data_IF_029387289851
#
_entry.id   IF_029387289851
#
_cell.length_a   1.000
_cell.length_b   1.000
_cell.length_c   1.000
_cell.angle_alpha   90.00
_cell.angle_beta   90.00
_cell.angle_gamma   90.00
#
_symmetry.space_group_name_H-M   'P 1'
#
loop_
_entity.id
_entity.type
_entity.pdbx_description
1 polymer ?
#
# COMPACT_ATOMS: atom_id res chain seq x y z
N UNK A 1 -43.95 -21.43 35.25
CA UNK A 1 -42.27 -22.00 34.55
C UNK A 1 -41.81 -20.63 34.34
N UNK A 2 -41.13 -20.25 35.41
CA UNK A 2 -40.22 -18.36 34.92
C UNK A 2 -39.48 -18.19 33.99
N UNK A 3 -40.10 -17.57 32.88
CA UNK A 3 -38.16 -17.23 31.65
C UNK A 3 -37.24 -16.94 32.27
N UNK A 4 -36.40 -18.00 31.39
CA UNK A 4 -34.80 -17.33 31.61
C UNK A 4 -34.64 -15.95 30.48
N UNK A 5 -34.52 -15.19 31.85
CA UNK A 5 -34.06 -14.01 30.72
C UNK A 5 -32.26 -14.26 29.86
N UNK A 6 -31.91 -13.52 29.03
CA UNK A 6 -31.63 -14.09 28.66
C UNK A 6 -30.65 -12.41 28.75
N UNK A 7 -29.03 -12.70 29.16
CA UNK A 7 -27.87 -11.69 29.50
C UNK A 7 -27.57 -11.06 28.30
N UNK A 8 -28.16 -9.62 27.82
CA UNK A 8 -26.85 -9.45 26.56
C UNK A 8 -25.79 -8.84 27.00
N UNK A 9 -24.68 -10.01 26.10
CA UNK A 9 -23.32 -9.44 26.52
C UNK A 9 -23.50 -8.18 26.10
N UNK A 10 -23.31 -7.22 26.56
CA UNK A 10 -22.95 -6.20 25.99
C UNK A 10 -21.52 -5.98 25.24
N UNK A 11 -21.60 -5.55 23.68
CA UNK A 11 -19.91 -5.47 22.57
C UNK A 11 -18.97 -4.73 23.84
N UNK A 12 -17.74 -5.77 24.19
CA UNK A 12 -16.67 -5.08 24.93
C UNK A 12 -16.19 -4.27 23.54
N UNK A 13 -15.93 -2.55 23.37
CA UNK A 13 -15.17 -2.52 22.95
C UNK A 13 -13.68 -2.65 23.15
N UNK A 14 -13.19 -3.13 22.28
CA UNK A 14 -11.67 -3.56 21.80
C UNK A 14 -11.30 -2.31 22.16
N UNK A 15 -10.31 -2.08 23.57
CA UNK A 15 -9.59 -1.18 23.43
C UNK A 15 -8.36 -0.89 22.22
N UNK A 16 -8.45 0.97 21.65
CA UNK A 16 -7.50 1.31 20.63
C UNK A 16 -5.94 0.79 21.03
N UNK A 17 -5.08 0.42 20.14
CA UNK A 17 -4.14 0.44 19.78
C UNK A 17 -3.28 1.27 19.45
N UNK A 18 -2.12 2.19 19.40
CA UNK A 18 -1.33 2.67 19.32
C UNK A 18 0.11 2.27 18.77
N UNK A 19 0.55 2.70 18.06
CA UNK A 19 1.61 2.80 17.42
C UNK A 19 2.70 3.92 16.87
N UNK A 20 4.01 3.96 17.36
CA UNK A 20 4.51 4.96 16.36
C UNK A 20 5.08 4.83 15.45
N UNK A 21 5.12 5.64 14.49
CA UNK A 21 5.37 5.08 12.86
C UNK A 21 6.75 4.23 13.02
N UNK A 22 7.57 3.32 12.68
CA UNK A 22 8.98 2.47 12.56
C UNK A 22 9.79 3.76 11.72
N UNK A 23 9.63 3.92 10.86
CA UNK A 23 10.05 5.15 10.11
C UNK A 23 10.24 6.47 10.60
N UNK A 24 9.75 7.10 11.80
CA UNK A 24 10.24 8.12 12.82
C UNK A 24 11.36 7.72 14.00
N UNK A 25 12.15 8.20 13.87
CA UNK A 25 13.68 8.26 14.99
C UNK A 25 12.75 8.95 15.81
N UNK A 26 13.10 8.17 17.22
CA UNK A 26 12.87 9.07 18.85
C UNK A 26 14.37 10.19 18.86
N UNK A 27 14.34 11.09 19.22
CA UNK A 27 15.72 11.69 19.36
C UNK A 27 15.46 12.70 20.56
N UNK A 28 16.32 12.67 21.39
CA UNK A 28 16.36 13.77 22.82
C UNK A 28 17.15 15.02 22.07
N UNK A 29 16.80 16.02 22.68
CA UNK A 29 16.83 17.33 22.48
C UNK A 29 18.17 17.95 23.55
N UNK A 30 19.04 18.67 23.30
CA UNK A 30 19.93 19.37 24.66
C UNK A 30 18.91 20.23 25.31
N UNK A 31 18.11 20.73 24.95
CA UNK A 31 16.56 21.66 25.38
C UNK A 31 15.48 20.63 26.32
N UNK A 32 15.66 19.86 26.22
CA UNK A 32 14.75 18.78 27.08
C UNK A 32 13.23 18.47 26.44
N UNK A 33 13.32 18.57 24.92
CA UNK A 33 12.40 18.11 24.37
C UNK A 33 12.59 17.02 24.02
N UNK A 34 11.75 16.19 23.21
CA UNK A 34 11.81 15.25 22.18
C UNK A 34 11.61 15.12 20.74
N UNK A 35 12.18 14.99 20.01
CA UNK A 35 11.75 14.80 19.01
C UNK A 35 11.57 13.87 18.44
N UNK A 36 10.26 13.68 17.64
CA UNK A 36 10.01 12.31 16.54
C UNK A 36 9.74 12.96 15.09
N UNK A 37 10.89 11.72 14.54
CA UNK A 37 11.17 12.27 13.27
C UNK A 37 12.29 12.68 12.94
N UNK A 38 13.00 13.18 11.99
CA UNK A 38 14.34 13.74 11.68
C UNK A 38 13.93 15.11 10.29
N UNK A 39 13.16 14.95 9.64
CA UNK A 39 12.77 15.76 8.68
C UNK A 39 12.12 16.91 9.43
N UNK A 40 12.39 17.79 9.19
CA UNK A 40 12.41 19.24 9.92
C UNK A 40 10.43 19.61 9.23
N UNK A 41 10.20 18.70 8.20
CA UNK A 41 8.70 19.32 7.59
C UNK A 41 7.99 18.20 8.31
N UNK A 42 8.46 17.54 8.60
CA UNK A 42 7.48 16.30 9.17
C UNK A 42 7.84 15.84 11.22
N UNK A 43 9.02 16.65 11.33
CA UNK A 43 9.36 16.31 12.59
C UNK A 43 8.64 17.00 13.29
N UNK A 44 7.84 16.37 14.77
CA UNK A 44 7.24 16.56 15.72
C UNK A 44 8.06 16.89 17.15
N UNK A 45 7.83 17.79 17.78
CA UNK A 45 8.62 18.37 19.09
C UNK A 45 7.74 17.93 19.94
N UNK A 46 7.35 17.61 21.18
CA UNK A 46 7.04 17.23 22.17
C UNK A 46 7.66 17.47 23.74
N UNK A 47 6.76 17.94 24.61
CA UNK A 47 7.95 18.38 25.83
C UNK A 47 7.25 16.77 27.27
N UNK A 48 8.33 16.65 28.05
CA UNK A 48 7.37 15.49 28.80
C UNK A 48 6.71 15.63 29.51
N UNK A 49 5.46 14.99 29.75
CA UNK A 49 4.53 14.86 30.71
C UNK A 49 5.25 15.31 32.11
N UNK A 50 3.94 15.70 33.35
CA UNK A 50 4.88 16.04 34.77
C UNK A 50 4.88 15.10 35.09
N UNK A 51 6.47 14.95 35.87
CA UNK A 51 7.37 13.93 36.48
C UNK A 51 7.81 12.84 35.78
N UNK A 52 8.09 13.35 33.76
CA UNK A 52 9.14 12.28 33.47
C UNK A 52 10.19 13.16 32.73
N UNK A 53 11.55 12.69 32.87
CA UNK A 53 12.18 13.32 31.86
C UNK A 53 12.14 12.97 30.43
N UNK A 54 13.05 13.85 29.76
CA UNK A 54 13.16 13.45 28.23
C UNK A 54 13.66 12.09 27.91
N UNK A 55 14.80 11.92 28.36
CA UNK A 55 15.20 10.14 28.21
C UNK A 55 13.65 8.97 28.49
N UNK A 56 13.58 9.31 29.67
CA UNK A 56 11.75 8.09 29.91
C UNK A 56 10.84 8.64 28.93
N UNK A 57 10.62 9.94 28.50
CA UNK A 57 9.07 9.81 27.34
C UNK A 57 10.06 9.82 26.04
N UNK A 58 11.29 9.95 25.53
CA UNK A 58 11.95 8.97 24.69
C UNK A 58 11.56 6.98 24.76
N UNK A 59 12.16 6.32 25.53
CA UNK A 59 12.10 4.79 25.88
C UNK A 59 10.49 4.45 25.91
N UNK A 60 9.45 5.82 26.47
CA UNK A 60 8.15 5.12 25.79
C UNK A 60 7.74 5.40 24.81
N UNK A 61 7.73 6.59 24.03
CA UNK A 61 7.37 6.44 22.60
C UNK A 61 8.58 5.15 21.33
N UNK A 62 9.38 5.24 21.83
CA UNK A 62 10.55 3.75 21.47
C UNK A 62 9.19 2.48 21.67
N UNK A 63 8.62 2.10 22.82
CA UNK A 63 7.73 1.36 23.63
C UNK A 63 6.85 1.18 22.09
N UNK A 64 6.17 2.37 22.03
CA UNK A 64 4.98 2.14 20.76
C UNK A 64 5.56 1.95 19.27
N UNK A 65 6.64 1.50 19.06
CA UNK A 65 7.28 0.62 17.84
C UNK A 65 6.41 -0.35 17.90
N UNK A 66 6.26 -0.86 19.03
CA UNK A 66 4.37 -2.46 18.65
C UNK A 66 3.28 -1.60 19.25
N UNK A 67 2.03 -1.81 18.38
CA UNK A 67 0.98 -1.66 18.98
C UNK A 67 0.52 -1.44 20.11
N UNK A 68 0.41 -0.38 21.17
CA UNK A 68 0.24 -0.80 22.88
C UNK A 68 -1.61 -0.20 23.13
N UNK A 69 -2.00 -0.37 24.13
CA UNK A 69 -3.01 -0.01 24.67
C UNK A 69 -2.64 1.54 25.23
N UNK A 70 -3.57 2.54 25.25
CA UNK A 70 -3.70 3.81 26.14
C UNK A 70 -3.36 3.56 27.75
N UNK A 71 -4.16 2.64 28.29
CA UNK A 71 -4.12 1.94 29.53
C UNK A 71 -2.67 1.43 29.62
N UNK A 72 -1.58 1.20 28.98
CA UNK A 72 -0.25 0.37 29.25
C UNK A 72 0.41 1.31 29.10
N UNK A 73 0.37 2.39 27.92
CA UNK A 73 1.26 3.28 28.15
C UNK A 73 1.36 4.51 29.18
N UNK A 74 0.10 4.60 30.35
CA UNK A 74 0.10 5.43 31.09
C UNK A 74 0.55 4.48 32.31
N UNK A 75 0.40 3.16 32.12
CA UNK A 75 0.89 2.33 32.99
C UNK A 75 2.41 2.44 33.18
N UNK A 76 3.16 2.56 31.66
CA UNK A 76 4.88 2.46 31.76
C UNK A 76 5.06 3.81 32.41
N UNK A 77 4.46 4.92 31.72
CA UNK A 77 4.61 6.55 31.86
C UNK A 77 4.42 6.59 33.80
N UNK A 78 3.53 5.86 34.84
CA UNK A 78 3.26 5.98 35.80
C UNK A 78 5.00 5.02 36.88
N UNK A 79 5.16 4.07 36.18
CA UNK A 79 6.18 3.59 36.66
C UNK A 79 7.77 3.76 36.35
N UNK A 80 7.78 5.26 35.30
CA UNK A 80 8.76 5.73 35.17
C UNK A 80 8.61 7.22 36.06
N UNK A 81 7.52 7.66 37.05
CA UNK A 81 7.47 8.82 37.52
C UNK A 81 6.53 9.63 37.36
N UNK A 82 5.43 9.32 35.89
CA UNK A 82 4.48 10.45 35.44
C UNK A 82 3.62 10.32 36.44
N UNK A 83 3.30 11.45 36.70
CA UNK A 83 1.91 11.84 37.74
C UNK A 83 0.83 12.58 37.38
N UNK A 84 0.86 12.89 35.82
CA UNK A 84 0.09 12.97 34.82
C UNK A 84 -0.39 11.77 33.76
N UNK A 85 -1.25 11.30 33.87
CA UNK A 85 -1.98 10.18 32.86
C UNK A 85 -2.82 11.10 31.96
N UNK A 86 -3.36 12.30 32.07
CA UNK A 86 -4.25 12.74 30.71
C UNK A 86 -3.22 13.27 30.15
N UNK A 87 -2.09 13.82 30.63
CA UNK A 87 -0.82 14.18 29.77
C UNK A 87 -0.02 13.56 28.78
N UNK A 88 -0.38 11.83 29.33
CA UNK A 88 -0.22 11.10 28.44
C UNK A 88 -0.98 10.72 27.14
N UNK A 89 -2.19 11.17 27.50
CA UNK A 89 -3.39 10.43 26.55
C UNK A 89 -3.19 11.70 25.48
N UNK A 90 -2.90 12.96 26.24
CA UNK A 90 -2.97 13.99 25.57
C UNK A 90 -2.08 14.36 24.31
N UNK A 91 -0.72 13.66 24.83
CA UNK A 91 0.51 13.57 23.69
C UNK A 91 0.32 12.21 22.85
N UNK A 92 0.06 11.08 23.01
CA UNK A 92 -0.13 9.67 22.30
C UNK A 92 -1.36 10.68 21.11
N UNK A 93 -2.36 11.55 21.67
CA UNK A 93 -3.58 12.16 20.87
C UNK A 93 -2.73 12.93 19.75
N UNK A 94 -1.92 13.79 19.61
CA UNK A 94 -0.94 14.87 19.71
C UNK A 94 -0.43 14.20 18.40
N UNK A 95 0.43 12.98 19.14
CA UNK A 95 1.05 12.06 17.59
C UNK A 95 0.58 11.68 16.95
N UNK A 96 -1.23 11.20 17.17
CA UNK A 96 -1.81 10.86 15.86
C UNK A 96 -2.21 11.92 14.98
N UNK A 97 -2.74 12.84 15.96
CA UNK A 97 -2.99 14.15 14.61
C UNK A 97 -2.30 14.77 13.81
N UNK A 98 -0.76 14.19 14.59
CA UNK A 98 0.22 15.25 13.64
C UNK A 98 0.75 14.21 12.76
N UNK A 99 0.11 12.33 12.60
CA UNK A 99 0.61 11.96 11.51
C UNK A 99 1.77 10.94 11.57
N UNK A 100 2.47 11.01 13.14
CA UNK A 100 3.44 10.14 13.66
C UNK A 100 3.57 9.40 14.17
N UNK A 101 2.19 8.87 14.57
CA UNK A 101 1.69 7.85 15.21
C UNK A 101 0.15 7.06 14.85
N UNK A 102 -0.25 6.26 15.25
CA UNK A 102 -1.72 5.35 14.63
C UNK A 102 -2.12 5.35 15.87
N UNK A 103 -3.48 5.24 15.47
CA UNK A 103 -4.89 4.40 16.44
C UNK A 103 -5.39 3.42 15.52
N UNK A 104 -4.91 2.47 15.91
CA UNK A 104 -5.78 1.06 15.09
C UNK A 104 -6.47 -0.03 16.25
N UNK A 105 -7.07 -0.71 15.81
CA UNK A 105 -7.79 -1.89 16.60
C UNK A 105 -6.34 -2.85 16.01
N UNK A 106 -6.39 -3.69 17.19
CA UNK A 106 -5.58 -5.16 17.18
C UNK A 106 -5.65 -5.16 15.81
N UNK A 107 -4.34 -5.55 15.07
CA UNK A 107 -4.52 -6.10 13.06
C UNK A 107 -5.99 -7.24 13.20
N UNK A 108 -7.06 -6.82 13.19
CA UNK A 108 -7.83 -7.75 12.57
C UNK A 108 -6.83 -8.89 11.99
N UNK A 109 -7.39 -10.33 12.24
CA UNK A 109 -6.89 -11.54 11.72
C UNK A 109 -7.49 -11.32 10.03
N UNK A 110 -7.00 -10.15 9.66
CA UNK A 110 -7.50 -10.29 7.93
C UNK A 110 -6.68 -11.42 7.18
N UNK A 111 -7.59 -11.52 6.30
CA UNK A 111 -7.25 -13.13 5.07
C UNK A 111 -5.57 -12.67 4.99
N UNK A 112 -5.04 -13.64 5.04
CA UNK A 112 -3.64 -13.30 4.10
C UNK A 112 -4.18 -13.05 2.43
N UNK A 113 -3.53 -11.63 1.90
CA UNK A 113 -3.98 -11.34 0.46
C UNK A 113 -3.56 -12.10 -0.25
N UNK A 114 -3.85 -12.55 -1.44
CA UNK A 114 -3.44 -13.69 -2.69
C UNK A 114 -3.39 -12.59 -3.55
N UNK A 115 -1.89 -12.36 -4.07
CA UNK A 115 -1.78 -11.86 -5.22
C UNK A 115 -0.55 -12.77 -6.06
N UNK A 116 -1.08 -12.29 -7.19
CA UNK A 116 -0.84 -13.61 -8.65
C UNK A 116 0.11 -12.68 -9.59
N UNK A 117 1.39 -12.59 -9.50
CA UNK A 117 2.04 -12.31 -10.82
C UNK A 117 2.18 -12.76 -12.08
N UNK A 118 1.83 -12.59 -12.88
CA UNK A 118 1.46 -12.98 -14.15
C UNK A 118 3.23 -12.34 -15.37
N UNK A 119 3.72 -13.36 -15.53
CA UNK A 119 5.02 -12.55 -16.49
C UNK A 119 6.03 -13.48 -16.65
N UNK A 120 6.89 -13.05 -17.43
CA UNK A 120 8.61 -13.90 -17.71
C UNK A 120 9.31 -12.67 -17.99
N UNK A 121 9.82 -12.40 -17.31
CA UNK A 121 11.13 -11.61 -17.04
C UNK A 121 11.77 -11.01 -16.10
N UNK A 122 12.04 -9.72 -16.32
CA UNK A 122 12.98 -9.19 -15.40
C UNK A 122 12.45 -8.55 -14.22
N UNK A 123 11.02 -8.04 -14.54
CA UNK A 123 10.00 -7.42 -13.52
C UNK A 123 9.29 -8.68 -12.38
N UNK A 124 9.18 -9.41 -13.16
CA UNK A 124 8.15 -11.08 -12.59
C UNK A 124 9.09 -11.05 -11.76
N UNK A 125 10.13 -11.31 -12.29
CA UNK A 125 11.61 -12.25 -10.98
C UNK A 125 11.58 -11.18 -9.90
N UNK A 126 12.09 -10.00 -9.94
CA UNK A 126 11.97 -8.97 -9.08
C UNK A 126 11.31 -8.60 -8.26
N UNK A 127 9.63 -8.74 -8.68
CA UNK A 127 8.24 -8.27 -7.85
C UNK A 127 7.90 -9.79 -7.11
N UNK A 128 8.39 -11.09 -7.61
CA UNK A 128 8.28 -12.32 -6.51
C UNK A 128 9.16 -12.73 -5.85
N UNK A 129 10.50 -11.79 -5.49
CA UNK A 129 11.16 -12.16 -5.21
C UNK A 129 10.91 -11.07 -3.33
N UNK A 130 10.69 -9.87 -4.01
CA UNK A 130 10.18 -8.63 -3.01
C UNK A 130 9.13 -9.07 -2.45
N UNK A 131 7.87 -9.33 -2.41
CA UNK A 131 7.24 -9.97 -2.31
C UNK A 131 6.66 -11.07 -1.37
N UNK A 132 7.97 -11.85 -1.63
CA UNK A 132 7.84 -12.98 -0.35
C UNK A 132 8.31 -12.75 0.60
N UNK A 133 8.70 -11.36 1.02
CA UNK A 133 8.65 -10.71 2.65
C UNK A 133 7.54 -10.43 3.08
N UNK A 134 6.58 -9.89 2.03
CA UNK A 134 5.14 -8.91 2.42
C UNK A 134 4.01 -9.40 2.74
N UNK A 135 4.01 -10.87 4.03
CA UNK A 135 3.07 -12.06 4.38
C UNK A 135 1.54 -11.76 3.66
N UNK A 136 1.79 -11.81 2.23
CA UNK A 136 0.51 -12.22 1.23
C UNK A 136 1.29 -13.36 0.56
N UNK A 137 0.12 -13.97 -0.05
CA UNK A 137 0.18 -15.57 -0.73
C UNK A 137 0.68 -15.30 -2.03
N UNK A 138 1.81 -15.73 -2.62
CA UNK A 138 2.28 -15.28 -3.83
C UNK A 138 2.45 -16.22 -4.93
N UNK A 139 1.53 -15.88 -6.11
CA UNK A 139 1.21 -17.34 -7.12
C UNK A 139 2.01 -16.59 -8.07
N UNK A 140 2.90 -17.58 -8.96
CA UNK A 140 3.74 -16.69 -10.11
C UNK A 140 3.26 -17.67 -11.28
N UNK A 141 2.98 -16.90 -12.60
CA UNK A 141 2.40 -17.99 -13.74
C UNK A 141 3.22 -17.03 -14.61
N UNK A 142 3.78 -17.70 -15.73
CA UNK A 142 4.17 -17.41 -17.36
C UNK A 142 3.89 -17.69 -18.39
N UNK A 143 2.51 -19.00 -18.24
CA UNK A 143 2.45 -19.35 -19.49
C UNK A 143 0.93 -18.04 -19.99
N UNK A 144 1.05 -18.25 -20.83
CA UNK A 144 -0.19 -17.23 -22.10
C UNK A 144 -1.19 -17.41 -21.48
N UNK A 145 -2.24 -18.51 -21.19
CA UNK A 145 -3.25 -18.79 -20.79
C UNK A 145 -3.32 -19.44 -19.32
N UNK A 146 -2.51 -19.44 -18.28
CA UNK A 146 -2.84 -19.59 -17.15
C UNK A 146 -3.99 -19.43 -16.69
N UNK A 147 -5.05 -19.97 -16.76
CA UNK A 147 -6.56 -19.55 -16.12
C UNK A 147 -5.99 -19.04 -14.55
N UNK A 148 -7.02 -18.07 -14.13
CA UNK A 148 -7.00 -17.74 -12.61
C UNK A 148 -8.38 -18.70 -12.05
N UNK A 149 -7.31 -19.40 -11.83
CA UNK A 149 -8.08 -20.89 -10.66
C UNK A 149 -8.70 -20.81 -9.22
N UNK A 150 -8.36 -19.69 -8.65
CA UNK A 150 -8.10 -19.46 -7.37
C UNK A 150 -8.25 -17.96 -7.25
N UNK A 151 -9.27 -18.16 -5.48
CA UNK A 151 -9.42 -16.63 -5.94
C UNK A 151 -8.37 -15.87 -5.56
N UNK A 152 -7.99 -14.90 -6.08
CA UNK A 152 -7.04 -14.16 -5.98
C UNK A 152 -7.44 -12.23 -5.93
N UNK A 153 -6.73 -11.82 -4.88
CA UNK A 153 -7.10 -10.02 -4.49
C UNK A 153 -6.18 -9.44 -5.73
N UNK A 154 -5.32 -9.57 -6.39
CA UNK A 154 -4.62 -8.92 -7.78
C UNK A 154 -3.65 -10.12 -8.33
N UNK A 155 -3.49 -9.50 -9.58
CA UNK A 155 -2.90 -9.87 -10.94
C UNK A 155 -1.91 -9.16 -10.78
N UNK A 156 -0.88 -8.48 -11.02
CA UNK A 156 -0.05 -7.93 -11.57
C UNK A 156 0.35 -8.41 -13.15
N UNK A 157 0.19 -8.04 -13.80
CA UNK A 157 0.56 -8.18 -15.57
C UNK A 157 1.82 -7.31 -15.66
N UNK A 158 3.13 -8.36 -15.55
CA UNK A 158 4.60 -7.99 -15.86
C UNK A 158 5.01 -8.08 -17.11
N UNK A 159 5.96 -7.22 -17.27
CA UNK A 159 7.41 -7.78 -18.59
C UNK A 159 6.50 -7.11 -19.83
N UNK A 160 5.16 -8.01 -19.80
CA UNK A 160 4.82 -7.97 -21.85
C UNK A 160 4.50 -6.54 -21.80
N UNK A 161 5.01 -5.69 -22.74
CA UNK A 161 4.31 -4.38 -23.81
C UNK A 161 2.89 -4.32 -23.73
N UNK A 162 2.10 -5.33 -24.10
CA UNK A 162 0.82 -5.37 -24.14
C UNK A 162 -0.07 -6.66 -23.48
N UNK A 163 -0.67 -6.54 -22.84
CA UNK A 163 -0.97 -8.00 -22.18
C UNK A 163 -2.05 -8.51 -22.81
N UNK A 164 -2.26 -10.04 -22.47
CA UNK A 164 -3.16 -10.45 -23.36
C UNK A 164 -4.64 -10.23 -23.51
N UNK A 165 -5.20 -10.17 -24.75
CA UNK A 165 -6.38 -9.35 -24.63
C UNK A 165 -7.88 -10.84 -23.87
N UNK A 166 -6.96 -12.32 -23.92
CA UNK A 166 -7.86 -13.02 -23.33
C UNK A 166 -8.09 -12.92 -22.18
N UNK A 167 -6.60 -12.71 -21.39
CA UNK A 167 -6.16 -12.54 -19.98
C UNK A 167 -6.86 -11.40 -19.58
N UNK A 168 -6.84 -10.28 -20.27
CA UNK A 168 -7.48 -8.91 -19.66
C UNK A 168 -9.15 -9.19 -19.54
N UNK A 169 -9.59 -9.62 -20.51
CA UNK A 169 -11.21 -10.51 -20.31
C UNK A 169 -11.27 -11.31 -19.52
N UNK A 170 -10.99 -12.65 -18.92
CA UNK A 170 -11.16 -13.08 -18.11
C UNK A 170 -10.81 -12.92 -16.86
N UNK A 171 -10.15 -11.54 -16.32
CA UNK A 171 -9.78 -10.63 -15.35
C UNK A 171 -11.00 -10.05 -15.15
N UNK A 172 -11.50 -9.28 -15.94
CA UNK A 172 -12.73 -8.70 -16.11
C UNK A 172 -13.58 -8.69 -15.54
N UNK A 173 -14.09 -10.11 -16.38
CA UNK A 173 -15.21 -10.75 -16.47
C UNK A 173 -15.69 -11.61 -14.91
N UNK A 174 -14.33 -11.81 -14.11
CA UNK A 174 -14.10 -12.65 -12.94
C UNK A 174 -14.34 -11.26 -11.93
N UNK A 175 -14.40 -9.92 -11.80
CA UNK A 175 -13.88 -8.73 -10.96
C UNK A 175 -12.51 -8.67 -10.39
N UNK A 176 -11.24 -9.53 -10.87
CA UNK A 176 -10.83 -9.76 -10.60
C UNK A 176 -9.55 -8.36 -11.02
N UNK A 177 -8.96 -7.70 -9.76
CA UNK A 177 -8.34 -6.51 -10.10
C UNK A 177 -6.72 -6.78 -10.24
N UNK A 178 -6.38 -5.89 -11.54
CA UNK A 178 -5.34 -6.32 -11.55
C UNK A 178 -4.42 -4.85 -11.99
N UNK A 179 -2.69 -5.22 -12.71
CA UNK A 179 -2.05 -4.14 -12.25
C UNK A 179 -1.26 -4.36 -13.39
N UNK A 180 -0.81 -4.08 -14.63
CA UNK A 180 -0.05 -3.92 -15.76
C UNK A 180 1.48 -3.41 -14.90
N UNK A 181 3.04 -4.12 -15.41
CA UNK A 181 4.34 -3.10 -15.07
C UNK A 181 4.87 -4.08 -16.15
N UNK A 182 5.23 -3.07 -16.52
CA UNK A 182 6.30 -2.76 -17.97
C UNK A 182 7.33 -2.10 -18.29
N UNK A 183 8.22 -1.62 -19.19
CA UNK A 183 9.15 -1.28 -19.47
C UNK A 183 9.16 -0.86 -20.94
N UNK A 184 9.35 0.33 -21.42
CA UNK A 184 8.64 0.80 -22.91
C UNK A 184 10.07 1.81 -23.21
N UNK A 185 10.30 1.58 -24.01
CA UNK A 185 11.63 2.63 -24.83
C UNK A 185 12.84 2.91 -23.44
N UNK A 186 13.05 2.46 -22.49
CA UNK A 186 13.55 2.74 -21.55
C UNK A 186 13.01 3.10 -20.08
N UNK A 187 11.73 3.43 -20.65
CA UNK A 187 10.81 3.95 -19.57
C UNK A 187 9.88 2.95 -18.92
N UNK A 188 9.85 2.80 -17.51
CA UNK A 188 9.16 2.37 -16.45
C UNK A 188 7.57 2.57 -16.19
N UNK A 189 6.81 1.70 -16.35
CA UNK A 189 5.48 1.92 -16.64
C UNK A 189 4.25 1.07 -15.48
N UNK A 190 4.17 1.62 -14.75
CA UNK A 190 3.15 1.05 -13.84
C UNK A 190 1.63 1.68 -13.70
N UNK A 191 0.53 0.53 -13.93
CA UNK A 191 -0.83 0.93 -14.09
C UNK A 191 -1.35 1.10 -15.47
N UNK A 192 -2.14 1.13 -15.69
CA UNK A 192 -3.34 1.56 -14.52
C UNK A 192 -3.39 0.57 -13.41
N UNK A 193 -3.79 0.61 -12.29
CA UNK A 193 -4.91 -0.31 -11.07
C UNK A 193 -6.31 -0.44 -11.74
N UNK A 194 -6.31 -1.41 -12.19
CA UNK A 194 -7.92 -1.69 -12.91
C UNK A 194 -8.64 -2.47 -11.50
N UNK A 195 -9.68 -2.17 -11.52
CA UNK A 195 -10.63 -2.53 -10.70
C UNK A 195 -11.90 -2.79 -11.18
N UNK A 196 -12.08 -3.81 -12.08
CA UNK A 196 -13.38 -4.08 -12.64
C UNK A 196 -14.64 -3.42 -12.34
N UNK A 197 -15.33 -2.55 -13.32
CA UNK A 197 -16.62 -2.15 -12.86
C UNK A 197 -16.66 -0.67 -11.83
N UNK A 198 -15.15 -0.52 -11.37
CA UNK A 198 -15.37 0.73 -10.97
C UNK A 198 -14.15 1.88 -11.51
N UNK A 199 -13.20 1.42 -11.97
CA UNK A 199 -11.67 2.37 -12.57
C UNK A 199 -11.83 1.97 -14.11
N UNK A 200 -11.64 2.65 -15.34
CA UNK A 200 -11.40 2.73 -16.49
C UNK A 200 -10.48 1.49 -16.54
N UNK A 201 -10.69 0.43 -17.72
CA UNK A 201 -9.84 -0.72 -17.99
C UNK A 201 -9.03 -0.69 -18.68
N UNK A 202 -7.99 -1.84 -19.27
CA UNK A 202 -7.14 -1.39 -20.21
C UNK A 202 -7.69 -1.87 -21.80
N UNK A 203 -8.95 -1.69 -21.82
CA UNK A 203 -10.04 -1.64 -23.11
C UNK A 203 -9.50 -0.38 -23.00
N UNK A 204 -10.05 0.52 -22.27
CA UNK A 204 -10.45 2.05 -21.99
C UNK A 204 -9.09 2.68 -23.02
N UNK A 205 -7.92 1.75 -22.09
CA UNK A 205 -6.56 3.02 -22.67
C UNK A 205 -5.97 2.83 -24.14
N UNK A 206 -6.97 0.96 -24.36
CA UNK A 206 -6.62 0.79 -26.13
C UNK A 206 -7.33 1.25 -26.91
N UNK A 207 -8.57 2.04 -26.26
CA UNK A 207 -9.54 2.43 -27.31
C UNK A 207 -8.60 4.29 -27.22
N UNK A 208 -8.47 4.74 -26.40
CA UNK A 208 -8.17 5.85 -26.35
C UNK A 208 -6.86 6.33 -27.35
N UNK A 209 -6.07 5.12 -27.07
CA UNK A 209 -4.42 5.10 -28.52
C UNK A 209 -5.44 4.80 -29.78
N UNK A 210 -6.47 4.12 -29.95
CA UNK A 210 -6.69 4.13 -31.08
C UNK A 210 -7.40 5.09 -31.62
N UNK A 211 -8.05 5.96 -30.79
CA UNK A 211 -8.33 7.33 -31.58
C UNK A 211 -7.27 8.09 -31.33
N UNK A 212 -6.20 8.00 -31.10
CA UNK A 212 -4.71 9.29 -31.68
C UNK A 212 -4.31 7.86 -32.71
N UNK A 213 -4.16 7.17 -33.31
CA UNK A 213 -3.48 6.43 -33.75
C UNK A 213 -4.43 5.39 -34.19
N UNK A 214 -5.07 5.16 -35.44
CA UNK A 214 -5.87 4.02 -35.87
C UNK A 214 -5.18 2.54 -36.23
N UNK A 215 -3.24 2.68 -36.35
CA UNK A 215 -3.00 1.52 -36.19
C UNK A 215 -2.48 0.78 -35.44
N UNK A 216 -2.93 1.23 -34.05
CA UNK A 216 -3.01 0.71 -32.31
C UNK A 216 -3.23 -0.70 -32.72
N UNK A 217 -3.86 -0.81 -32.94
CA UNK A 217 -4.79 -2.45 -32.98
C UNK A 217 -3.48 -3.29 -33.50
N UNK A 218 -3.04 -2.95 -34.51
CA UNK A 218 -2.19 -3.96 -35.74
C UNK A 218 -0.75 -3.79 -34.98
N UNK A 219 -0.54 -2.67 -34.10
CA UNK A 219 0.97 -2.33 -33.53
C UNK A 219 0.89 -3.41 -32.16
N UNK A 220 -0.03 -2.85 -31.20
CA UNK A 220 -0.36 -4.15 -30.03
C UNK A 220 0.03 -5.35 -30.11
N UNK A 221 -1.19 -5.84 -31.50
CA UNK A 221 -1.30 -7.19 -31.84
C UNK A 221 0.68 -7.79 -31.60
N UNK A 222 1.36 -6.94 -32.45
CA UNK A 222 2.96 -7.52 -31.89
C UNK A 222 3.69 -7.00 -31.15
N UNK A 223 3.44 -6.26 -30.22
CA UNK A 223 3.39 -6.00 -29.18
C UNK A 223 3.35 -7.30 -28.07
N UNK A 224 2.51 -8.06 -28.20
CA UNK A 224 2.06 -8.93 -26.82
C UNK A 224 2.90 -9.62 -26.70
N UNK A 225 3.92 -10.35 -27.28
CA UNK A 225 4.71 -11.59 -26.78
C UNK A 225 5.91 -10.83 -26.68
N UNK A 226 6.09 -8.86 -26.71
CA UNK A 226 7.55 -8.71 -26.74
C UNK A 226 7.13 -8.11 -25.39
N UNK A 227 8.65 -8.67 -24.59
CA UNK A 227 9.07 -8.29 -22.96
C UNK A 227 10.03 -6.92 -23.38
N UNK A 228 9.81 -5.66 -22.82
CA UNK A 228 10.34 -4.47 -22.56
C UNK A 228 11.78 -4.71 -21.66
N UNK A 229 12.71 -3.89 -22.54
CA UNK A 229 14.31 -4.08 -22.24
C UNK A 229 14.25 -2.65 -21.48
N UNK A 230 15.15 -3.04 -20.19
CA UNK A 230 15.87 -1.34 -19.83
C UNK A 230 16.97 -1.69 -19.30
N UNK A 231 17.70 -0.64 -18.78
CA UNK A 231 18.79 -0.76 -17.79
C UNK A 231 18.68 -1.58 -16.36
N UNK A 232 19.37 -2.03 -15.73
CA UNK A 232 19.23 -2.39 -14.19
C UNK A 232 18.45 -1.55 -13.14
N UNK A 233 18.94 -0.45 -13.47
CA UNK A 233 18.22 0.31 -12.40
C UNK A 233 16.64 0.84 -13.10
N UNK A 234 16.42 1.31 -13.85
CA UNK A 234 15.15 1.38 -14.31
C UNK A 234 13.87 0.15 -14.14
N UNK A 235 14.61 -0.81 -14.39
CA UNK A 235 13.92 -2.39 -13.68
C UNK A 235 14.19 -2.41 -12.52
N UNK A 236 14.71 -2.17 -11.39
CA UNK A 236 14.56 -1.96 -10.44
C UNK A 236 13.44 -1.15 -9.61
N UNK A 237 13.69 0.19 -10.01
CA UNK A 237 12.97 1.65 -9.90
C UNK A 237 11.57 1.02 -10.55
N UNK A 238 11.06 0.66 -11.44
CA UNK A 238 10.07 0.28 -11.35
C UNK A 238 9.34 -1.17 -10.97
N UNK A 239 10.08 -1.68 -10.57
CA UNK A 239 9.63 -2.90 -9.68
C UNK A 239 9.19 -2.68 -8.03
N UNK A 240 10.00 -1.00 -7.70
CA UNK A 240 9.86 -0.54 -6.28
C UNK A 240 8.73 -0.05 -6.45
N UNK A 241 8.33 0.80 -7.74
CA UNK A 241 7.06 1.48 -7.76
C UNK A 241 6.10 0.79 -7.53
N UNK A 242 5.97 -0.43 -8.48
CA UNK A 242 5.27 -1.49 -8.59
C UNK A 242 4.80 -2.26 -7.19
N UNK A 243 5.84 -2.19 -6.34
CA UNK A 243 5.72 -3.01 -5.02
C UNK A 243 4.97 -2.06 -4.19
N UNK A 244 5.24 -0.48 -4.14
CA UNK A 244 4.64 0.24 -3.31
C UNK A 244 2.77 0.46 -3.85
N UNK A 245 2.69 0.24 -5.23
CA UNK A 245 1.14 0.03 -5.52
C UNK A 245 0.71 -1.01 -4.68
N UNK A 246 1.15 -2.04 -4.69
CA UNK A 246 0.79 -3.70 -4.42
C UNK A 246 0.76 -3.88 -2.87
N UNK A 247 1.78 -2.84 -2.16
CA UNK A 247 1.54 -3.82 -0.34
C UNK A 247 0.12 -2.36 -0.32
N UNK A 248 0.01 -1.15 -0.93
CA UNK A 248 -1.70 -0.80 -0.59
C UNK A 248 -2.56 -1.60 -0.90
N UNK A 249 -2.42 -3.09 -2.19
CA UNK A 249 -3.78 -3.14 -1.95
C UNK A 249 -3.64 -4.58 -1.15
N UNK A 250 -2.25 -4.92 -0.38
CA UNK A 250 -2.36 -5.51 0.63
C UNK A 250 -2.57 -5.51 1.90
N UNK A 251 -2.31 -3.79 2.42
CA UNK A 251 -3.04 -3.18 3.57
C UNK A 251 -4.54 -3.37 3.49
N UNK A 252 -5.13 -2.94 1.85
CA UNK A 252 -6.67 -2.47 2.15
C UNK A 252 -7.39 -4.02 2.02
N UNK A 253 -6.87 -4.96 2.22
CA UNK A 253 -7.55 -6.60 1.94
C UNK A 253 -7.20 -6.98 3.48
N UNK A 254 -6.29 -6.60 4.19
CA UNK A 254 -6.11 -6.91 5.31
C UNK A 254 -6.48 -5.66 6.42
N UNK A 255 -7.85 -4.70 5.67
CA UNK A 255 -8.27 -3.81 6.56
C UNK A 255 -6.96 -3.01 7.51
N UNK A 256 -5.82 -2.87 7.03
CA UNK A 256 -5.01 -1.88 7.95
C UNK A 256 -4.88 -0.10 6.88
N UNK A 257 -5.40 0.21 8.19
CA UNK A 257 -5.47 1.33 7.82
C UNK A 257 -4.06 2.34 7.97
N UNK A 258 -3.66 2.36 6.69
CA UNK A 258 -1.90 3.07 6.35
C UNK A 258 -1.88 4.39 6.93
N UNK A 259 -0.99 5.02 7.73
CA UNK A 259 -1.05 6.09 8.09
C UNK A 259 -0.28 6.84 8.27
N UNK A 260 0.28 8.29 8.19
CA UNK A 260 -0.92 8.78 7.40
C UNK A 260 -1.54 8.28 6.45
N UNK A 261 -2.75 8.53 6.16
CA UNK A 261 -3.56 7.74 5.54
C UNK A 261 -3.21 8.62 3.75
N UNK A 262 -2.37 7.46 2.86
CA UNK A 262 -1.40 8.18 1.89
C UNK A 262 -2.67 8.42 0.60
N UNK A 263 -4.34 8.50 0.78
CA UNK A 263 -5.02 8.31 0.03
C UNK A 263 -5.33 6.94 -0.81
N UNK A 264 -5.83 7.05 -2.10
CA UNK A 264 -5.87 5.76 -3.10
C UNK A 264 -4.31 5.63 -3.93
N UNK A 265 -4.13 4.51 -4.09
CA UNK A 265 -3.17 4.23 -4.82
C UNK A 265 -2.73 5.02 -6.27
N UNK A 266 -1.83 5.70 -6.20
CA UNK A 266 -1.62 6.50 -7.21
C UNK A 266 -1.75 6.14 -8.54
N UNK A 267 -1.88 4.59 -8.58
CA UNK A 267 -1.93 3.73 -10.35
C UNK A 267 -3.32 3.85 -10.26
N UNK A 268 -4.31 4.09 -9.44
CA UNK A 268 -5.48 4.48 -9.76
C UNK A 268 -6.48 4.86 -10.42
N UNK A 269 -6.70 4.53 -11.92
CA UNK A 269 -7.14 5.65 -13.19
C UNK A 269 -5.51 6.20 -14.03
N UNK A 270 -4.49 5.71 -13.15
CA UNK A 270 -3.50 6.53 -14.13
C UNK A 270 -2.30 5.15 -14.31
N UNK A 271 -1.55 5.68 -15.28
CA UNK A 271 -0.23 5.01 -15.43
C UNK A 271 1.07 6.02 -15.30
N UNK A 272 2.02 5.43 -14.08
CA UNK A 272 2.89 6.07 -13.44
C UNK A 272 4.30 5.91 -14.67
N UNK A 273 4.86 6.82 -15.18
CA UNK A 273 5.31 6.53 -16.16
C UNK A 273 7.00 7.35 -15.39
N UNK A 274 7.72 6.54 -14.97
CA UNK A 274 8.77 6.80 -14.51
C UNK A 274 10.77 6.62 -15.00
N UNK A 275 10.60 7.88 -15.45
CA UNK A 275 12.21 8.28 -16.41
C UNK A 275 13.04 8.64 -15.60
N UNK A 276 14.18 7.29 -15.61
CA UNK A 276 15.46 7.76 -14.57
C UNK A 276 16.34 8.81 -15.11
N UNK A 277 16.46 8.78 -16.16
CA UNK A 277 17.73 9.85 -16.56
C UNK A 277 16.41 11.25 -16.78
N UNK A 278 15.69 11.62 -16.30
CA UNK A 278 14.99 12.88 -16.44
C UNK A 278 15.06 12.79 -14.97
N UNK A 279 14.70 11.83 -13.81
CA UNK A 279 14.53 11.44 -12.52
C UNK A 279 12.94 11.76 -12.59
N UNK A 280 12.44 11.57 -12.77
CA UNK A 280 10.64 11.98 -12.93
C UNK A 280 9.79 10.73 -13.08
N UNK A 281 8.72 11.02 -12.07
CA UNK A 281 7.34 10.24 -11.88
C UNK A 281 6.33 11.15 -13.03
N UNK A 282 5.58 11.00 -13.66
CA UNK A 282 4.25 11.54 -14.36
C UNK A 282 3.20 10.37 -14.48
N UNK A 283 1.84 11.13 -13.41
CA UNK A 283 1.25 9.85 -13.72
C UNK A 283 0.01 10.42 -14.76
N UNK A 284 0.16 9.44 -15.62
CA UNK A 284 -0.60 9.70 -16.93
C UNK A 284 -2.48 9.70 -16.56
N UNK A 285 -3.57 10.15 -16.15
CA UNK A 285 -4.64 9.65 -16.21
C UNK A 285 -5.73 9.07 -17.26
N UNK A 286 -6.01 8.28 -16.84
CA UNK A 286 -7.27 7.75 -18.17
C UNK A 286 -8.34 7.60 -17.46
N UNK A 287 -9.68 7.82 -18.32
CA UNK A 287 -11.10 8.20 -18.08
C UNK A 287 -11.68 7.07 -18.65
N UNK A 288 -12.66 6.76 -18.57
CA UNK A 288 -13.49 5.28 -19.18
C UNK A 288 -13.84 6.11 -20.48
N UNK A 289 -13.59 4.58 -21.79
CA UNK A 289 -13.96 5.77 -22.86
C UNK A 289 -15.28 5.33 -23.58
N UNK A 290 -16.64 6.01 -24.24
CA UNK A 290 -17.56 6.11 -24.99
C UNK A 290 -17.56 4.70 -25.45
N UNK A 291 -16.92 4.00 -26.14
CA UNK A 291 -17.21 2.91 -26.36
C UNK A 291 -17.04 1.85 -25.62
N UNK A 292 -16.47 1.97 -24.69
CA UNK A 292 -15.80 0.71 -23.93
C UNK A 292 -17.44 -0.12 -22.92
N UNK A 293 -17.67 -0.77 -23.07
CA UNK A 293 -18.66 -1.24 -22.13
C UNK A 293 -18.49 -1.91 -20.78
N UNK A 294 -16.88 -1.75 -20.16
CA UNK A 294 -16.71 -2.03 -19.21
C UNK A 294 -17.52 -1.31 -18.29
#
# INVERSE_FOLDING_TARGET
MPGVAKSRVMPQVEPSLYALDPAMPVLLRPDGAVQVGWDPRKAVLVRPPCGLTAAELAALLRSMRSPTPIAELQRQAGGRGSTDPDGVANLVTQLVGAGVATRGCRPSRGRAASIRVHGRGPLSDLLVEALRCSGARIAHSSQSHAAVTSAVDLVVLSDYLVADPRMVRDLHSRGVPHLPVRVRDGTGLVGPLVIPGVTSCLACADLHRSDRDAAWPAIAAQLRDTIGVADRATLLATAALALSQVNRVIAAVRGQEPVPDPGPPSALNATLEFDLGAGSIVARQWTRHPLCSC
#
